data_IF_823389911428
#
_entry.id   IF_823389911428
#
_cell.length_a   1.000
_cell.length_b   1.000
_cell.length_c   1.000
_cell.angle_alpha   90.00
_cell.angle_beta   90.00
_cell.angle_gamma   90.00
#
_symmetry.space_group_name_H-M   'P 1'
#
loop_
_entity.id
_entity.type
_entity.pdbx_description
1 polymer ?
#
# COMPACT_ATOMS: atom_id res chain seq x y z
N UNK A 1 3.71 13.00 -5.42
CA UNK A 1 4.94 12.47 -5.20
C UNK A 1 5.44 12.40 -3.57
N UNK A 2 5.99 11.82 -3.23
CA UNK A 2 6.30 11.17 -1.84
C UNK A 2 7.83 10.41 -1.69
N UNK A 3 8.36 11.04 -0.67
CA UNK A 3 10.03 9.57 -0.16
C UNK A 3 9.50 9.71 0.99
N UNK A 4 10.37 8.38 1.32
CA UNK A 4 10.27 7.99 2.46
C UNK A 4 11.81 7.35 2.85
N UNK A 5 12.48 8.06 4.04
CA UNK A 5 13.56 8.07 4.41
C UNK A 5 13.66 6.54 5.91
N UNK A 6 14.46 6.11 5.84
CA UNK A 6 14.25 4.87 7.00
C UNK A 6 15.87 6.11 8.00
N UNK A 7 14.98 5.96 9.26
CA UNK A 7 15.80 6.27 10.44
C UNK A 7 16.59 5.15 11.34
N UNK A 8 17.47 5.59 11.12
CA UNK A 8 18.69 3.98 11.72
C UNK A 8 18.80 4.52 12.91
N UNK A 9 18.76 5.65 13.59
CA UNK A 9 18.85 6.06 14.54
C UNK A 9 18.57 7.28 15.40
N UNK A 10 18.38 7.89 16.34
CA UNK A 10 18.33 9.04 17.08
C UNK A 10 19.72 10.14 16.74
N UNK A 11 19.32 11.00 15.92
CA UNK A 11 20.33 12.01 15.43
C UNK A 11 21.10 11.78 14.25
N UNK A 12 20.68 10.67 13.96
CA UNK A 12 21.70 10.28 12.47
C UNK A 12 20.78 10.81 11.31
N UNK A 13 21.58 11.46 10.09
CA UNK A 13 20.59 11.86 8.87
C UNK A 13 19.65 10.52 8.34
N UNK A 14 18.46 10.48 8.03
CA UNK A 14 17.53 9.97 7.53
C UNK A 14 18.04 9.35 6.35
N UNK A 15 18.20 7.56 5.92
CA UNK A 15 19.00 7.22 4.70
C UNK A 15 17.59 7.26 3.81
N UNK A 16 17.92 7.82 2.28
CA UNK A 16 16.47 7.50 1.14
C UNK A 16 16.48 6.39 0.96
N UNK A 17 15.09 6.18 0.99
CA UNK A 17 14.95 4.36 0.66
C UNK A 17 13.64 4.43 -0.25
N UNK A 18 12.81 4.94 -0.65
CA UNK A 18 11.74 4.75 -1.89
C UNK A 18 11.12 6.05 -2.34
N UNK A 19 10.97 6.29 -3.37
CA UNK A 19 10.08 7.43 -3.88
C UNK A 19 9.46 6.67 -4.67
N UNK A 20 8.06 7.58 -4.60
CA UNK A 20 6.65 7.23 -5.26
C UNK A 20 6.18 8.34 -5.86
N UNK A 21 6.09 8.45 -6.82
CA UNK A 21 5.34 8.97 -7.89
C UNK A 21 3.78 8.65 -8.37
N UNK A 22 2.63 9.04 -8.17
CA UNK A 22 1.55 9.09 -8.28
C UNK A 22 1.41 10.45 -9.92
N UNK A 23 1.59 10.19 -11.07
CA UNK A 23 1.42 11.51 -11.91
C UNK A 23 -0.04 11.57 -11.98
N UNK A 24 -0.59 12.85 -12.06
CA UNK A 24 -1.77 13.36 -12.29
C UNK A 24 -2.92 12.85 -13.30
N UNK A 25 -3.92 12.07 -13.18
CA UNK A 25 -4.38 11.45 -14.38
C UNK A 25 -5.76 12.14 -13.89
N UNK A 26 -6.85 12.64 -15.12
CA UNK A 26 -8.30 12.90 -14.93
C UNK A 26 -8.79 11.73 -14.63
N UNK A 27 -9.54 11.30 -13.58
CA UNK A 27 -10.31 9.97 -13.03
C UNK A 27 -11.71 10.80 -13.39
N UNK A 28 -12.02 10.37 -14.68
CA UNK A 28 -13.63 10.46 -14.48
C UNK A 28 -14.30 8.71 -14.46
N UNK A 29 -15.65 8.50 -14.21
CA UNK A 29 -16.42 7.36 -13.96
C UNK A 29 -15.39 5.98 -14.09
N UNK A 30 -14.34 6.13 -13.39
CA UNK A 30 -13.39 4.95 -13.33
C UNK A 30 -12.70 4.78 -14.69
N UNK A 31 -12.81 5.79 -15.34
CA UNK A 31 -11.33 5.33 -16.26
C UNK A 31 -10.63 6.37 -16.31
N UNK A 32 -8.72 6.04 -16.08
CA UNK A 32 -7.55 6.49 -16.21
C UNK A 32 -7.53 6.68 -14.81
N UNK A 33 -7.75 5.83 -13.94
CA UNK A 33 -7.27 5.61 -12.70
C UNK A 33 -5.55 5.93 -12.65
N UNK A 34 -5.24 6.01 -11.53
CA UNK A 34 -3.88 6.73 -11.64
C UNK A 34 -3.09 5.36 -10.75
N UNK A 35 -1.77 4.70 -11.79
CA UNK A 35 -1.02 4.00 -11.20
C UNK A 35 0.54 5.31 -10.48
N UNK A 36 0.77 4.68 -9.01
CA UNK A 36 1.80 4.75 -8.35
C UNK A 36 2.86 3.95 -8.69
N UNK A 37 4.17 4.33 -9.22
CA UNK A 37 4.94 3.83 -9.51
C UNK A 37 6.47 3.96 -8.09
N UNK A 38 7.22 3.10 -7.81
CA UNK A 38 7.88 2.83 -6.78
C UNK A 38 8.96 2.71 -6.98
N UNK A 39 9.96 3.29 -7.02
CA UNK A 39 11.59 3.22 -7.20
C UNK A 39 12.34 3.92 -5.78
N UNK A 40 13.78 2.93 -5.93
CA UNK A 40 14.54 3.61 -5.04
C UNK A 40 15.25 4.55 -5.18
N UNK A 41 15.14 5.17 -3.84
CA UNK A 41 14.94 7.18 -3.67
C UNK A 41 16.84 7.28 -4.16
N UNK A 42 17.60 6.47 -3.45
CA UNK A 42 19.11 6.91 -4.00
C UNK A 42 19.42 6.11 -5.49
N UNK A 43 18.63 5.29 -6.15
CA UNK A 43 19.50 4.20 -7.22
C UNK A 43 18.24 4.95 -8.21
N UNK A 44 17.28 5.62 -8.19
CA UNK A 44 16.57 5.17 -9.49
C UNK A 44 15.69 3.62 -9.58
N UNK A 45 16.16 2.93 -9.32
CA UNK A 45 16.34 1.79 -10.22
C UNK A 45 14.54 1.54 -9.46
N UNK A 46 13.86 1.17 -10.40
CA UNK A 46 12.53 0.63 -10.46
C UNK A 46 12.37 -0.83 -9.43
N UNK A 47 11.32 -0.62 -8.80
CA UNK A 47 11.18 -1.58 -7.77
C UNK A 47 9.96 -2.13 -7.96
N UNK A 48 8.60 -1.54 -8.62
CA UNK A 48 7.25 -1.96 -8.80
C UNK A 48 6.23 -1.29 -9.25
N UNK A 49 5.42 -1.44 -8.87
CA UNK A 49 4.33 -0.71 -9.19
C UNK A 49 2.76 -0.77 -8.68
N UNK A 50 1.55 0.11 -8.33
CA UNK A 50 0.60 -0.31 -7.41
C UNK A 50 -0.38 0.53 -7.78
N UNK A 51 -1.64 -0.32 -8.01
CA UNK A 51 -2.70 -0.15 -9.02
C UNK A 51 -3.94 -0.56 -8.44
N UNK A 52 -5.05 0.63 -9.09
CA UNK A 52 -6.09 0.17 -8.11
C UNK A 52 -7.28 -0.18 -9.55
N UNK A 53 -7.38 -1.63 -9.44
CA UNK A 53 -8.13 -2.18 -10.77
C UNK A 53 -9.37 -2.01 -11.37
N UNK A 54 -10.13 -0.99 -10.35
CA UNK A 54 -11.72 -0.69 -9.88
C UNK A 54 -12.57 -1.68 -10.27
N UNK A 55 -12.44 -2.18 -8.90
CA UNK A 55 -13.87 -3.47 -8.24
C UNK A 55 -14.94 -2.09 -8.11
N UNK A 56 -15.84 -2.35 -8.61
CA UNK A 56 -17.02 -1.34 -8.23
C UNK A 56 -17.12 -1.39 -6.96
N UNK A 57 -17.54 -0.33 -5.88
CA UNK A 57 -17.65 -0.16 -4.39
C UNK A 57 -16.28 -1.38 -3.76
N UNK A 58 -15.89 -1.73 -4.23
CA UNK A 58 -14.51 -2.89 -3.45
C UNK A 58 -13.30 -2.37 -3.84
N UNK A 59 -12.39 -1.60 -2.88
CA UNK A 59 -11.13 -1.64 -2.42
C UNK A 59 -10.16 -2.44 -2.79
N UNK A 60 -9.63 -2.39 -3.79
CA UNK A 60 -8.77 -3.50 -4.19
C UNK A 60 -7.24 -3.17 -4.76
N UNK A 61 -6.06 -3.48 -4.60
CA UNK A 61 -5.27 -3.08 -4.90
C UNK A 61 -4.35 -3.72 -5.53
N UNK A 62 -3.94 -3.88 -7.24
CA UNK A 62 -3.01 -4.82 -7.36
C UNK A 62 -1.31 -3.81 -7.37
N UNK A 63 -0.67 -4.84 -6.79
CA UNK A 63 0.83 -4.59 -6.97
C UNK A 63 1.62 -5.67 -7.74
N UNK A 64 2.25 -4.53 -8.86
CA UNK A 64 3.30 -5.80 -9.86
C UNK A 64 4.71 -5.06 -9.39
N UNK A 65 5.41 -5.89 -9.42
CA UNK A 65 7.29 -5.84 -9.86
C UNK A 65 7.27 -5.10 -10.76
N UNK A 66 8.87 -4.92 -10.66
CA UNK A 66 9.60 -4.47 -11.56
C UNK A 66 9.23 -5.03 -13.36
N UNK A 67 9.03 -5.43 -13.51
CA UNK A 67 8.67 -6.23 -14.64
C UNK A 67 7.19 -6.29 -15.11
N UNK A 68 6.61 -5.24 -13.81
CA UNK A 68 4.98 -5.48 -14.48
C UNK A 68 4.05 -6.67 -14.09
N UNK A 69 4.93 -7.71 -13.37
CA UNK A 69 3.90 -9.30 -13.45
C UNK A 69 3.28 -8.82 -11.68
N UNK A 70 2.43 -9.39 -11.52
CA UNK A 70 1.20 -9.15 -10.95
C UNK A 70 1.90 -10.44 -9.46
N UNK A 71 2.19 -9.22 -8.47
CA UNK A 71 3.10 -10.45 -7.19
C UNK A 71 1.73 -10.55 -5.90
N UNK A 72 1.55 -9.23 -5.77
CA UNK A 72 0.25 -9.12 -4.37
C UNK A 72 -0.52 -8.30 -5.21
N UNK A 73 -1.91 -8.94 -4.06
CA UNK A 73 -3.66 -7.58 -3.81
C UNK A 73 -3.42 -7.39 -2.78
N UNK A 74 -4.15 -6.15 -2.26
CA UNK A 74 -4.44 -5.89 -1.10
C UNK A 74 -6.31 -5.69 -1.35
N UNK A 75 -6.96 -6.83 -0.15
CA UNK A 75 -8.54 -6.62 -0.77
C UNK A 75 -8.84 -6.55 0.56
N UNK A 76 -10.42 -5.73 0.89
CA UNK A 76 -10.88 -6.11 1.71
C UNK A 76 -11.96 -7.21 1.91
N UNK A 77 -12.71 -7.45 3.01
CA UNK A 77 -14.23 -8.33 2.94
C UNK A 77 -14.96 -7.53 2.75
N UNK A 78 -15.73 -8.07 1.23
CA UNK A 78 -17.16 -7.04 0.98
C UNK A 78 -17.93 -6.92 1.67
N UNK A 79 -18.45 -7.88 2.87
CA UNK A 79 -19.20 -7.85 3.47
C UNK A 79 -18.80 -7.10 5.00
N UNK A 80 -17.78 -6.47 5.38
CA UNK A 80 -17.05 -5.73 6.20
C UNK A 80 -18.28 -4.16 6.18
N UNK A 81 -18.92 -3.59 6.59
CA UNK A 81 -19.98 -2.94 7.14
C UNK A 81 -18.65 -1.33 7.69
N UNK A 82 -17.99 -1.46 7.67
CA UNK A 82 -16.77 -0.25 7.38
C UNK A 82 -16.49 0.36 6.20
N UNK A 83 -16.62 -0.14 5.17
CA UNK A 83 -17.28 0.62 4.07
C UNK A 83 -18.61 1.07 3.77
N UNK A 84 -19.24 0.75 3.96
CA UNK A 84 -21.02 1.28 3.85
C UNK A 84 -21.62 2.06 4.92
N UNK A 85 -21.27 1.88 6.40
CA UNK A 85 -21.67 2.58 7.58
C UNK A 85 -20.79 3.65 7.96
N UNK A 86 -20.09 4.57 6.77
CA UNK A 86 -19.54 5.51 7.29
C UNK A 86 -20.46 6.50 8.04
N UNK A 87 -20.31 6.75 8.92
CA UNK A 87 -20.64 8.26 9.70
C UNK A 87 -21.77 7.59 11.03
N UNK A 88 -21.80 5.99 11.12
CA UNK A 88 -23.10 5.58 11.81
C UNK A 88 -21.83 5.22 13.44
N UNK A 89 -23.11 5.78 14.52
CA UNK A 89 -22.13 5.97 15.80
C UNK A 89 -22.00 4.15 16.74
N UNK A 90 -22.11 3.17 15.11
CA UNK A 90 -22.13 2.09 15.95
C UNK A 90 -20.98 1.48 16.16
N UNK A 91 -19.40 2.34 15.75
CA UNK A 91 -18.28 1.56 16.40
C UNK A 91 -17.76 0.49 14.80
N UNK A 92 -18.74 0.28 13.58
CA UNK A 92 -18.45 -0.45 12.65
C UNK A 92 -17.04 0.02 11.82
N UNK A 93 -16.51 0.92 12.17
CA UNK A 93 -16.01 2.31 10.89
C UNK A 93 -14.22 1.32 10.92
N UNK A 94 -13.57 0.49 11.37
CA UNK A 94 -12.24 -0.05 10.95
C UNK A 94 -12.66 -1.32 9.76
N UNK A 95 -11.69 -1.05 8.77
CA UNK A 95 -11.70 -1.79 8.07
C UNK A 95 -10.31 -2.72 7.94
N UNK A 96 -10.07 -4.03 7.72
CA UNK A 96 -9.32 -4.91 7.72
C UNK A 96 -9.02 -5.42 6.05
N UNK A 97 -7.84 -4.97 5.63
CA UNK A 97 -6.90 -5.32 4.05
C UNK A 97 -6.18 -5.74 4.35
N UNK A 98 -6.68 -7.23 3.83
CA UNK A 98 -5.76 -8.39 3.61
C UNK A 98 -4.80 -8.17 2.25
N UNK A 99 -4.08 -8.10 3.05
CA UNK A 99 -2.30 -8.68 1.50
C UNK A 99 -2.15 -9.86 1.52
N UNK A 100 -2.63 -10.52 0.20
CA UNK A 100 -2.29 -11.77 -0.87
C UNK A 100 -1.24 -11.35 -1.51
N UNK A 101 -0.88 -12.79 -1.47
CA UNK A 101 0.51 -13.04 -2.54
C UNK A 101 -0.75 -13.73 -3.54
N UNK A 102 0.04 -13.57 -4.90
CA UNK A 102 -0.76 -13.57 -5.99
C UNK A 102 -0.42 -14.67 -6.32
N UNK A 103 1.00 -15.55 -6.00
CA UNK A 103 1.87 -16.68 -6.53
C UNK A 103 1.05 -18.04 -5.49
N UNK A 104 0.76 -17.68 -3.80
CA UNK A 104 0.40 -18.50 -3.14
C UNK A 104 -1.37 -18.53 -2.70
N UNK A 105 -1.31 -17.47 -2.53
CA UNK A 105 -3.30 -17.54 -2.48
C UNK A 105 -2.85 -17.11 -1.23
N UNK A 106 -2.02 -16.85 -0.65
CA UNK A 106 -1.99 -16.95 1.17
C UNK A 106 -1.78 -15.12 1.49
N UNK A 107 -2.26 -15.05 2.70
CA UNK A 107 -2.88 -14.16 3.51
C UNK A 107 -1.12 -13.87 3.59
N UNK A 108 -0.71 -12.85 3.68
CA UNK A 108 0.75 -11.99 4.38
C UNK A 108 1.18 -11.32 4.93
N UNK A 109 -0.26 -10.19 5.72
CA UNK A 109 -0.73 -9.31 6.28
C UNK A 109 -1.76 -8.62 5.94
N UNK A 110 -1.70 -7.62 7.56
CA UNK A 110 -3.03 -6.92 7.00
C UNK A 110 -2.64 -5.70 7.22
N UNK A 111 -3.71 -5.11 6.64
CA UNK A 111 -3.59 -3.33 6.76
C UNK A 111 -4.97 -2.98 7.51
N UNK A 112 -5.21 -2.64 9.05
CA UNK A 112 -6.67 -2.66 9.08
C UNK A 112 -6.63 -0.66 9.50
N UNK A 113 -7.58 -0.22 9.06
CA UNK A 113 -7.53 1.39 9.42
C UNK A 113 -9.15 1.63 9.43
N UNK A 114 -8.92 2.73 10.32
CA UNK A 114 -10.24 3.15 10.79
C UNK A 114 -10.20 4.54 10.03
N UNK A 115 -11.94 4.27 9.50
CA UNK A 115 -12.66 5.39 8.81
C UNK A 115 -13.30 6.40 9.33
N UNK A 116 -13.23 7.72 9.27
CA UNK A 116 -14.06 8.64 9.94
C UNK A 116 -14.91 9.51 9.00
N UNK A 117 -16.30 9.57 8.93
CA UNK A 117 -16.89 10.33 8.21
C UNK A 117 -16.20 11.38 7.17
N UNK A 118 -15.22 12.15 7.56
CA UNK A 118 -14.24 12.68 6.63
C UNK A 118 -13.67 12.10 5.83
N UNK A 119 -13.43 11.33 6.31
CA UNK A 119 -11.79 10.58 5.62
C UNK A 119 -13.04 9.82 4.14
N UNK A 120 -14.19 9.22 4.93
CA UNK A 120 -14.63 8.22 3.87
C UNK A 120 -15.60 9.28 2.65
N UNK A 121 -15.39 10.45 2.71
CA UNK A 121 -16.11 11.46 1.58
C UNK A 121 -14.72 12.02 0.78
N UNK A 122 -13.46 12.40 1.71
CA UNK A 122 -12.55 12.36 1.23
C UNK A 122 -11.86 11.47 -0.07
N UNK A 123 -11.59 9.85 0.25
CA UNK A 123 -11.63 9.16 -0.67
C UNK A 123 -12.54 8.79 -1.64
N UNK A 124 -13.53 9.50 -1.43
CA UNK A 124 -14.67 9.15 -2.71
C UNK A 124 -14.70 10.53 -3.65
N UNK A 125 -14.12 11.13 -3.13
CA UNK A 125 -14.01 12.98 -3.88
C UNK A 125 -12.45 12.90 -4.71
N UNK A 126 -11.77 11.86 -3.58
CA UNK A 126 -10.33 12.32 -4.44
C UNK A 126 -9.91 13.61 -3.42
N UNK A 127 -10.74 14.52 -2.63
CA UNK A 127 -9.97 15.95 -2.03
C UNK A 127 -9.94 15.81 -0.28
N UNK A 128 -8.56 15.43 -0.02
CA UNK A 128 -8.21 15.77 1.36
C UNK A 128 -7.25 14.48 1.56
N UNK A 129 -6.46 14.79 2.41
CA UNK A 129 -5.26 13.63 2.92
C UNK A 129 -5.97 12.60 4.40
N UNK A 130 -6.09 11.51 4.15
CA UNK A 130 -6.46 10.63 5.04
C UNK A 130 -5.42 9.28 5.12
N UNK A 131 -4.58 10.34 5.53
CA UNK A 131 -2.67 9.37 5.64
C UNK A 131 -2.54 8.91 7.26
N UNK A 132 -3.81 8.83 7.82
CA UNK A 132 -3.53 8.72 9.09
C UNK A 132 -4.68 7.59 10.21
N UNK A 133 -4.70 6.73 11.06
CA UNK A 133 -4.86 6.05 11.99
C UNK A 133 -5.24 4.13 10.97
N UNK A 134 -4.11 4.05 10.71
CA UNK A 134 -3.62 2.86 10.32
C UNK A 134 -2.67 2.10 10.81
N UNK A 135 -3.07 0.38 11.40
CA UNK A 135 -1.82 -0.30 11.49
C UNK A 135 -1.48 -1.45 10.88
N UNK A 136 -0.49 -1.20 10.25
CA UNK A 136 0.04 -2.72 9.59
C UNK A 136 0.48 -3.98 10.25
N UNK A 137 0.07 -4.99 10.18
CA UNK A 137 0.64 -6.64 10.58
C UNK A 137 0.84 -6.72 9.64
N UNK A 138 2.53 -7.35 9.59
CA UNK A 138 2.77 -8.22 9.20
C UNK A 138 2.61 -9.72 9.39
N UNK A 139 2.15 -10.65 8.84
CA UNK A 139 2.40 -12.09 9.17
C UNK A 139 3.52 -12.92 8.73
N UNK A 140 3.86 -14.13 8.73
CA UNK A 140 4.61 -15.11 8.50
C UNK A 140 5.14 -14.44 6.69
N UNK A 141 6.03 -13.72 6.54
CA UNK A 141 6.63 -13.44 5.29
C UNK A 141 7.28 -14.85 5.27
N UNK A 142 6.73 -15.96 3.85
CA UNK A 142 7.42 -16.82 3.87
C UNK A 142 8.42 -16.54 2.50
N UNK A 143 9.53 -17.31 2.84
CA UNK A 143 10.97 -17.46 2.70
C UNK A 143 11.00 -17.00 0.95
N UNK A 144 9.92 -17.68 0.00
CA UNK A 144 9.42 -18.19 -1.53
C UNK A 144 9.23 -16.77 -1.67
N UNK A 145 8.72 -15.20 -1.19
CA UNK A 145 8.71 -14.28 -1.78
C UNK A 145 9.64 -13.56 -2.34
N UNK A 146 11.11 -14.23 -1.29
CA UNK A 146 12.39 -13.21 -1.46
C UNK A 146 12.58 -14.14 -2.81
N UNK A 147 12.60 -13.79 -3.73
CA UNK A 147 13.38 -13.95 -5.27
C UNK A 147 14.94 -14.11 -4.97
N UNK A 148 15.33 -15.32 -5.01
CA UNK A 148 16.44 -15.49 -4.47
C UNK A 148 17.84 -14.80 -5.48
N UNK A 149 16.86 -13.68 -6.16
CA UNK A 149 17.88 -13.18 -7.40
C UNK A 149 17.66 -11.84 -7.30
N UNK A 150 16.90 -11.18 -5.36
CA UNK A 150 16.92 -9.83 -5.47
C UNK A 150 17.93 -9.95 -4.67
N UNK A 151 18.94 -9.12 -4.68
CA UNK A 151 20.05 -8.77 -3.65
C UNK A 151 19.56 -8.03 -2.79
N UNK A 152 18.81 -8.35 -1.56
CA UNK A 152 18.56 -7.95 -0.48
C UNK A 152 19.91 -7.87 0.19
N UNK A 153 20.57 -6.67 0.45
CA UNK A 153 21.38 -5.77 1.19
C UNK A 153 20.77 -6.66 2.76
N UNK A 154 21.37 -7.56 3.27
CA UNK A 154 21.52 -8.33 4.58
C UNK A 154 21.42 -6.21 5.42
N UNK A 155 20.82 -6.02 6.60
CA UNK A 155 20.76 -5.51 7.71
C UNK A 155 22.00 -5.70 8.11
N UNK A 156 22.91 -6.46 8.30
CA UNK A 156 24.20 -6.55 8.42
C UNK A 156 25.34 -6.08 7.76
N UNK A 157 24.84 -5.03 6.64
CA UNK A 157 25.93 -4.60 5.92
C UNK A 157 26.04 -2.96 6.20
N UNK A 158 24.83 -2.70 7.18
CA UNK A 158 24.90 -1.49 8.05
C UNK A 158 26.06 -1.89 9.36
N UNK A 159 27.26 -1.53 9.08
CA UNK A 159 28.39 -2.15 9.90
C UNK A 159 28.03 -0.79 10.95
N UNK A 160 28.86 -0.60 12.64
CA UNK A 160 28.32 -0.31 13.60
C UNK A 160 28.25 0.62 13.72
#
# INVERSE_FOLDING_TARGET
NMDMALLAAQGVPPVPFIHMERPFKCTCCCFQRPEVFITHAATGAPIGSVRDPCACCLMTFDLKDKDGMPVMEISHNPCSCGLMCWGCPCGCQEVDFQVRDKTGGNTVGHIKKQFRMAEAVSMMTGVGCDADMYTVQFEQVQPGLARRDAPWYSLAELGP
#
